data_IF_586526571684
#
_entry.id   IF_586526571684
#
_cell.length_a   1.000
_cell.length_b   1.000
_cell.length_c   1.000
_cell.angle_alpha   90.00
_cell.angle_beta   90.00
_cell.angle_gamma   90.00
#
_symmetry.space_group_name_H-M   'P 1'
#
loop_
_entity.id
_entity.type
_entity.pdbx_description
1 polymer ?
#
# COMPACT_ATOMS: atom_id res chain seq x y z
N UNK A 1 3.00 26.45 -7.73
CA UNK A 1 3.86 25.54 -8.62
C UNK A 1 3.42 24.93 -9.11
N UNK A 2 4.19 23.73 -10.33
CA UNK A 2 3.83 22.43 -10.31
C UNK A 2 4.22 21.67 -8.95
N UNK A 3 3.24 20.11 -8.56
CA UNK A 3 3.53 19.20 -7.58
C UNK A 3 5.35 19.05 -7.14
N UNK A 4 6.03 18.89 -6.13
CA UNK A 4 7.17 18.56 -6.02
C UNK A 4 7.68 17.29 -6.19
N UNK A 5 8.51 17.26 -7.05
CA UNK A 5 8.93 15.69 -7.54
C UNK A 5 8.50 14.95 -5.72
N UNK A 6 9.56 15.35 -5.04
CA UNK A 6 9.37 13.99 -3.77
C UNK A 6 8.05 13.68 -3.42
N UNK A 7 7.00 14.57 -3.58
CA UNK A 7 5.79 14.56 -3.34
C UNK A 7 4.57 13.45 -4.40
N UNK A 8 5.24 13.30 -5.50
CA UNK A 8 5.17 12.66 -7.05
C UNK A 8 5.59 10.99 -6.48
N UNK A 9 6.32 11.14 -5.60
CA UNK A 9 7.29 9.85 -5.18
C UNK A 9 6.16 9.00 -3.99
N UNK A 10 5.30 8.52 -3.85
CA UNK A 10 4.72 7.91 -2.84
C UNK A 10 4.40 8.90 -1.99
N UNK A 11 4.24 10.47 -2.40
CA UNK A 11 4.08 11.28 -1.06
C UNK A 11 4.79 11.73 0.10
N UNK A 12 6.38 11.20 -0.60
CA UNK A 12 6.97 11.70 0.32
C UNK A 12 7.43 13.34 0.39
N UNK A 13 8.49 13.59 1.35
CA UNK A 13 8.69 14.65 1.95
C UNK A 13 10.41 15.13 2.32
N UNK A 14 11.05 15.31 2.58
CA UNK A 14 12.41 16.27 2.41
C UNK A 14 12.96 15.89 4.10
N UNK A 15 12.22 15.50 5.05
CA UNK A 15 12.53 15.16 6.28
C UNK A 15 13.38 13.74 6.82
N UNK A 16 13.50 13.02 5.98
CA UNK A 16 14.49 11.96 5.85
C UNK A 16 14.25 10.83 5.16
N UNK A 17 13.21 11.11 3.91
CA UNK A 17 13.06 9.90 3.48
C UNK A 17 14.44 9.37 2.13
N UNK A 18 14.49 8.07 1.76
CA UNK A 18 15.27 7.50 1.32
C UNK A 18 14.72 7.16 -0.01
N UNK A 19 15.61 7.69 -1.52
CA UNK A 19 15.87 7.63 -2.91
C UNK A 19 16.24 6.65 -3.10
N UNK A 20 15.66 5.69 -4.11
CA UNK A 20 16.23 4.31 -5.00
C UNK A 20 16.64 5.27 -5.99
N UNK A 21 18.06 5.59 -6.73
CA UNK A 21 18.26 6.22 -8.41
C UNK A 21 18.70 5.39 -8.85
N UNK A 22 18.38 4.63 -9.83
CA UNK A 22 19.24 3.90 -11.07
C UNK A 22 19.28 4.80 -12.39
N UNK A 23 20.68 4.57 -12.46
CA UNK A 23 21.44 5.05 -13.73
C UNK A 23 21.78 4.32 -14.94
N UNK A 24 21.52 2.76 -14.70
CA UNK A 24 21.74 1.86 -15.60
C UNK A 24 20.57 2.03 -16.66
N UNK A 25 21.28 2.07 -17.87
CA UNK A 25 20.07 2.44 -19.09
C UNK A 25 19.49 0.96 -19.35
N UNK A 26 20.30 0.08 -18.80
CA UNK A 26 18.84 -1.46 -19.16
C UNK A 26 17.88 -1.55 -18.15
N UNK A 27 17.80 -0.37 -17.21
CA UNK A 27 16.90 -0.71 -15.91
C UNK A 27 15.57 0.64 -16.02
N UNK A 28 16.26 1.66 -16.99
CA UNK A 28 15.46 2.98 -17.08
C UNK A 28 14.23 2.85 -18.02
N UNK A 29 13.12 2.86 -17.90
CA UNK A 29 12.30 2.99 -18.72
C UNK A 29 11.82 3.78 -20.16
N UNK A 30 12.04 2.66 -21.18
CA UNK A 30 11.51 3.51 -22.47
C UNK A 30 10.10 4.18 -22.53
N UNK A 31 9.11 3.98 -21.65
CA UNK A 31 8.28 4.32 -21.89
C UNK A 31 7.64 5.76 -20.90
N UNK A 32 6.98 6.81 -21.18
CA UNK A 32 6.96 7.99 -20.54
C UNK A 32 6.41 7.55 -18.91
N UNK A 33 6.48 8.78 -17.80
CA UNK A 33 6.38 8.64 -16.86
C UNK A 33 4.44 8.77 -16.99
N UNK A 34 4.05 7.86 -15.96
CA UNK A 34 2.54 8.24 -16.05
C UNK A 34 2.20 9.49 -14.59
N UNK A 35 1.36 10.14 -14.99
CA UNK A 35 0.71 11.38 -14.22
C UNK A 35 1.07 11.27 -13.11
N UNK A 36 1.39 12.02 -11.72
CA UNK A 36 1.29 11.86 -10.78
C UNK A 36 -0.21 11.67 -10.02
N UNK A 37 -0.26 10.65 -9.04
CA UNK A 37 -1.63 10.30 -8.42
C UNK A 37 -1.96 11.50 -7.42
N UNK A 38 -3.15 11.83 -8.23
CA UNK A 38 -3.54 12.51 -7.19
C UNK A 38 -4.24 12.34 -6.06
N UNK A 39 -3.39 11.80 -4.83
CA UNK A 39 -4.10 11.65 -3.42
C UNK A 39 -3.69 12.50 -2.83
N UNK A 40 -4.76 13.39 -2.81
CA UNK A 40 -4.61 14.59 -1.46
C UNK A 40 -5.23 13.73 -0.40
N UNK A 41 -4.39 13.42 0.66
CA UNK A 41 -4.94 12.43 2.21
C UNK A 41 -5.05 13.89 3.21
N UNK A 42 -4.93 14.99 2.87
CA UNK A 42 -4.93 16.02 3.49
C UNK A 42 -6.26 16.32 4.25
N UNK A 43 -7.28 15.67 4.73
CA UNK A 43 -8.53 16.21 5.12
C UNK A 43 -7.55 16.19 6.85
N UNK A 44 -7.99 17.49 6.97
CA UNK A 44 -7.28 18.11 8.83
C UNK A 44 -7.82 17.18 9.72
N UNK A 45 -7.02 16.93 10.43
CA UNK A 45 -6.99 16.45 11.88
C UNK A 45 -8.04 16.76 12.66
N UNK A 46 -9.21 15.73 13.45
CA UNK A 46 -10.29 16.73 14.23
C UNK A 46 -9.77 17.75 15.16
N UNK A 47 -10.31 19.39 14.79
CA UNK A 47 -9.83 20.29 16.05
C UNK A 47 -10.53 20.07 17.34
N UNK A 48 -9.66 19.99 18.31
CA UNK A 48 -10.40 19.71 19.55
C UNK A 48 -10.85 21.29 20.05
N UNK A 49 -11.80 21.67 20.33
CA UNK A 49 -12.80 23.29 20.91
C UNK A 49 -11.91 22.84 22.93
N UNK A 50 -11.33 21.85 22.93
CA UNK A 50 -10.88 22.00 24.66
C UNK A 50 -9.52 21.59 24.63
N UNK A 51 -9.55 21.89 25.77
CA UNK A 51 -7.38 20.98 26.20
C UNK A 51 -7.38 19.81 25.68
N UNK A 52 -6.12 19.10 25.65
CA UNK A 52 -5.94 17.63 25.27
C UNK A 52 -5.76 17.25 26.89
N UNK A 53 -6.44 16.05 27.00
CA UNK A 53 -6.38 15.57 28.44
C UNK A 53 -5.51 14.34 27.75
N UNK A 54 -4.88 13.74 29.03
CA UNK A 54 -4.13 12.28 29.16
C UNK A 54 -5.48 11.39 28.42
N UNK A 55 -6.69 11.31 28.65
CA UNK A 55 -7.58 10.29 28.40
C UNK A 55 -7.59 9.93 26.42
N UNK A 56 -7.72 11.45 26.03
CA UNK A 56 -7.59 11.72 24.98
C UNK A 56 -6.49 10.93 23.76
N UNK A 57 -5.08 11.12 24.80
CA UNK A 57 -3.99 10.54 23.98
C UNK A 57 -4.14 8.72 23.97
N UNK A 58 -4.60 8.56 25.38
CA UNK A 58 -4.84 6.90 25.90
C UNK A 58 -5.57 6.48 24.41
N UNK A 59 -6.79 7.21 24.23
CA UNK A 59 -7.71 6.84 23.41
C UNK A 59 -7.13 6.78 21.67
N UNK A 60 -6.10 7.58 21.41
CA UNK A 60 -5.91 7.43 20.27
C UNK A 60 -4.93 6.65 19.76
N UNK A 61 -3.76 6.08 20.76
CA UNK A 61 -2.68 5.55 21.26
C UNK A 61 -3.46 4.14 20.97
N UNK A 62 -4.91 3.91 21.66
CA UNK A 62 -5.44 2.72 21.23
C UNK A 62 -5.94 2.23 20.11
N UNK A 63 -6.67 3.22 19.60
CA UNK A 63 -7.81 3.28 17.91
C UNK A 63 -6.41 2.79 16.78
N UNK A 64 -4.98 3.54 17.05
CA UNK A 64 -3.87 3.54 16.20
C UNK A 64 -3.51 2.04 16.42
N UNK A 65 -3.41 1.23 17.67
CA UNK A 65 -3.08 0.33 17.76
C UNK A 65 -3.63 -0.99 17.74
N UNK A 66 -5.37 -0.84 17.34
CA UNK A 66 -6.12 -1.56 17.19
C UNK A 66 -6.02 -1.97 15.45
N UNK A 67 -5.49 -0.86 14.87
CA UNK A 67 -5.82 -0.90 13.58
C UNK A 67 -4.65 -1.22 12.51
N UNK A 68 -4.25 -2.65 12.45
CA UNK A 68 -3.12 -2.61 11.77
C UNK A 68 -3.38 -3.68 10.68
N UNK A 69 -4.07 -2.74 9.67
CA UNK A 69 -4.78 -3.25 8.41
C UNK A 69 -3.92 -3.18 6.50
N UNK A 70 -2.96 -2.26 7.58
CA UNK A 70 -1.88 -1.74 5.95
C UNK A 70 -1.10 -3.24 5.58
N UNK A 71 -1.18 -3.69 6.72
CA UNK A 71 -0.31 -5.51 6.09
C UNK A 71 -1.05 -6.35 5.59
N UNK A 72 -2.27 -6.43 5.56
CA UNK A 72 -3.11 -7.24 4.80
C UNK A 72 -3.54 -6.28 3.68
N UNK A 73 -3.66 -5.15 3.71
CA UNK A 73 -4.20 -4.36 2.53
C UNK A 73 -3.03 -4.36 1.43
N UNK A 74 -1.62 -4.23 1.67
CA UNK A 74 -0.69 -3.87 1.04
C UNK A 74 -0.44 -6.09 0.13
N UNK A 75 -0.96 -7.10 0.99
CA UNK A 75 -0.84 -8.41 0.62
C UNK A 75 -2.06 -8.85 -0.28
N UNK A 76 -2.96 -7.84 -0.48
CA UNK A 76 -4.18 -7.88 -1.22
C UNK A 76 -3.92 -7.47 -2.46
N UNK A 77 -3.20 -6.45 -2.38
CA UNK A 77 -2.72 -5.71 -3.46
C UNK A 77 -1.88 -6.20 -4.70
N UNK A 78 -0.97 -6.96 -3.35
CA UNK A 78 0.18 -7.71 -4.27
C UNK A 78 -0.31 -8.80 -5.02
N UNK A 79 -1.51 -9.43 -4.84
CA UNK A 79 -1.96 -10.81 -5.27
C UNK A 79 -3.04 -10.27 -6.70
N UNK A 80 -3.52 -8.83 -6.27
CA UNK A 80 -4.57 -8.40 -7.58
C UNK A 80 -3.53 -7.62 -8.46
N UNK A 81 -2.75 -7.47 -8.07
CA UNK A 81 -1.53 -6.60 -9.11
C UNK A 81 -0.78 -8.23 -9.79
N UNK A 82 -0.22 -9.15 -9.58
CA UNK A 82 -0.20 -10.30 -10.03
C UNK A 82 -1.42 -11.01 -11.14
N UNK A 83 -2.54 -11.22 -10.65
CA UNK A 83 -3.79 -11.56 -11.34
C UNK A 83 -4.51 -10.61 -11.93
N UNK A 84 -4.51 -9.53 -12.49
CA UNK A 84 -5.04 -8.95 -12.94
C UNK A 84 -4.40 -7.71 -13.41
N UNK A 85 -3.14 -6.85 -12.97
CA UNK A 85 -2.17 -5.98 -13.85
C UNK A 85 -2.46 -4.73 -12.76
N UNK A 86 -1.20 -4.14 -12.37
CA UNK A 86 -1.06 -3.24 -11.55
C UNK A 86 -1.90 -2.01 -12.56
N UNK A 87 -2.16 -1.83 -13.14
CA UNK A 87 -3.43 -0.54 -13.97
C UNK A 87 -4.83 -1.14 -14.18
N UNK A 88 -4.99 -2.32 -13.57
CA UNK A 88 -6.50 -2.69 -13.08
C UNK A 88 -6.81 -1.55 -12.22
N UNK A 89 -8.37 -1.31 -12.36
CA UNK A 89 -8.90 -0.48 -11.14
C UNK A 89 -9.00 -0.73 -10.23
N UNK A 90 -9.47 -2.02 -9.46
CA UNK A 90 -9.06 -2.49 -7.98
C UNK A 90 -7.90 -2.20 -7.60
N UNK A 91 -6.59 -2.67 -8.59
CA UNK A 91 -5.17 -1.94 -8.08
C UNK A 91 -5.02 -0.48 -8.05
N UNK A 92 -5.53 0.59 -8.83
CA UNK A 92 -5.94 1.86 -8.44
C UNK A 92 -6.27 2.00 -7.18
N UNK A 93 -7.49 1.83 -6.92
CA UNK A 93 -8.19 1.59 -6.08
C UNK A 93 -7.59 1.17 -4.56
N UNK A 94 -7.55 0.01 -4.28
CA UNK A 94 -6.22 -0.20 -3.78
C UNK A 94 -5.22 0.53 -2.99
N UNK A 95 -4.19 0.85 -4.26
CA UNK A 95 -3.13 1.65 -4.09
C UNK A 95 -3.37 3.24 -3.45
N UNK A 96 -4.75 3.90 -4.04
CA UNK A 96 -5.20 4.64 -3.05
C UNK A 96 -5.57 4.44 -1.38
N UNK A 97 -6.46 3.54 -1.35
CA UNK A 97 -6.83 2.82 0.39
C UNK A 97 -5.08 3.04 1.27
N UNK A 98 -4.60 2.08 0.37
CA UNK A 98 -3.24 1.94 1.00
C UNK A 98 -2.41 3.24 1.83
N UNK A 99 -2.34 4.00 0.49
CA UNK A 99 -1.76 5.37 0.97
C UNK A 99 -2.65 6.12 2.12
N UNK A 100 -3.98 5.88 1.76
CA UNK A 100 -5.06 6.54 3.26
C UNK A 100 -4.33 6.26 4.72
N UNK A 101 -4.44 4.65 4.26
CA UNK A 101 -3.85 3.91 5.73
C UNK A 101 -2.76 3.99 6.25
N UNK A 102 -1.64 4.20 5.70
CA UNK A 102 -0.50 5.16 6.04
C UNK A 102 -0.53 6.21 6.46
N UNK A 103 -1.61 7.33 6.30
CA UNK A 103 -2.10 8.75 6.59
C UNK A 103 -2.64 8.17 8.04
N UNK A 104 -3.69 6.74 8.17
CA UNK A 104 -4.27 6.75 8.78
C UNK A 104 -3.82 7.34 10.84
N UNK A 105 -2.54 6.58 11.01
CA UNK A 105 -2.27 7.18 12.24
C UNK A 105 -2.22 8.65 12.93
N UNK A 106 -2.24 9.38 11.17
CA UNK A 106 -2.11 10.80 11.80
C UNK A 106 -3.22 11.39 11.43
N UNK A 107 -4.57 10.93 11.00
CA UNK A 107 -5.74 11.61 10.57
C UNK A 107 -6.95 10.50 11.38
N UNK A 108 -6.72 9.68 11.98
CA UNK A 108 -7.62 8.40 12.60
C UNK A 108 -8.28 7.82 11.53
N UNK A 109 -8.31 8.33 10.33
CA UNK A 109 -9.50 8.14 9.66
C UNK A 109 -8.92 6.34 8.41
N UNK A 110 -9.65 5.61 8.52
CA UNK A 110 -9.52 4.00 7.48
C UNK A 110 -10.63 4.32 6.80
N UNK A 111 -9.55 3.82 5.25
CA UNK A 111 -10.45 4.16 4.40
C UNK A 111 -11.38 2.76 4.33
N UNK A 112 -11.29 1.69 4.58
CA UNK A 112 -11.43 0.19 4.57
C UNK A 112 -12.11 -0.12 5.65
N UNK A 113 -13.35 -0.60 5.76
CA UNK A 113 -13.64 -1.56 7.15
C UNK A 113 -13.52 -2.75 6.95
N UNK A 114 -13.11 -3.62 8.17
CA UNK A 114 -12.36 -5.07 8.14
C UNK A 114 -13.45 -5.56 7.52
N UNK A 115 -15.13 -5.74 7.15
CA UNK A 115 -15.61 -6.63 6.17
C UNK A 115 -15.31 -6.23 4.63
N UNK A 116 -15.21 -4.95 4.15
CA UNK A 116 -14.66 -5.16 3.07
C UNK A 116 -13.29 -5.20 2.49
N UNK A 117 -12.42 -5.32 3.56
CA UNK A 117 -10.76 -6.03 3.40
C UNK A 117 -11.16 -7.66 3.38
N UNK A 118 -12.33 -8.51 3.85
CA UNK A 118 -12.83 -9.56 4.19
C UNK A 118 -13.38 -9.97 2.76
N UNK A 119 -14.11 -8.69 1.81
CA UNK A 119 -14.73 -8.97 0.36
C UNK A 119 -13.88 -8.97 -0.18
N UNK A 120 -12.90 -8.18 -0.39
CA UNK A 120 -11.77 -7.90 -1.15
C UNK A 120 -10.62 -9.31 -1.21
N UNK A 121 -10.36 -9.86 0.08
CA UNK A 121 -9.82 -11.47 0.32
C UNK A 121 -10.81 -12.49 -0.33
N UNK A 122 -12.31 -12.52 -0.08
CA UNK A 122 -13.00 -13.45 -0.93
C UNK A 122 -12.83 -13.28 -2.21
N UNK A 123 -12.62 -12.31 -3.29
CA UNK A 123 -12.65 -11.81 -4.20
C UNK A 123 -11.34 -12.68 -4.99
N UNK A 124 -10.24 -12.88 -4.10
CA UNK A 124 -9.11 -13.43 -4.51
C UNK A 124 -9.39 -14.97 -4.88
N UNK A 125 -11.13 -15.49 -4.12
CA UNK A 125 -11.18 -17.08 -4.48
C UNK A 125 -10.11 -17.30 -2.85
N UNK A 126 -9.74 -16.79 -2.14
CA UNK A 126 -7.99 -17.37 -1.25
C UNK A 126 -6.99 -18.41 -1.78
N UNK A 127 -6.96 -17.90 -3.56
CA UNK A 127 -6.12 -18.04 -3.88
C UNK A 127 -4.74 -17.13 -4.27
N UNK A 128 -3.57 -17.61 -3.90
CA UNK A 128 -2.41 -16.70 -3.42
C UNK A 128 -0.96 -17.01 -4.40
N UNK A 129 -0.68 -15.92 -5.23
CA UNK A 129 0.85 -16.36 -5.84
C UNK A 129 1.53 -17.35 -4.71
N UNK A 130 2.12 -17.51 -5.88
CA UNK A 130 3.61 -19.23 -5.23
C UNK A 130 5.01 -18.48 -4.49
N UNK A 131 5.29 -17.10 -4.89
CA UNK A 131 6.30 -16.45 -3.91
C UNK A 131 5.43 -15.53 -2.55
N UNK A 132 4.01 -15.82 -2.59
CA UNK A 132 3.60 -15.29 -0.84
C UNK A 132 3.34 -16.60 -0.24
N UNK A 133 3.87 -17.68 -0.35
CA UNK A 133 3.88 -18.61 0.76
C UNK A 133 4.36 -18.37 2.22
N UNK A 134 3.05 -18.58 2.86
CA UNK A 134 3.30 -18.74 4.29
C UNK A 134 2.08 -19.64 5.06
N UNK A 135 2.40 -19.99 6.30
CA UNK A 135 2.16 -21.33 7.40
C UNK A 135 0.36 -20.52 7.53
N UNK A 136 -0.30 -19.95 7.01
CA UNK A 136 -1.34 -19.53 6.69
C UNK A 136 -2.25 -19.58 5.80
N UNK A 137 -1.60 -19.75 4.82
CA UNK A 137 -2.47 -19.62 2.95
C UNK A 137 -1.91 -21.09 3.07
N UNK A 138 -3.43 -21.13 2.28
CA UNK A 138 -3.57 -22.96 2.07
C UNK A 138 -3.80 -22.84 0.01
N UNK A 139 -3.80 -22.36 -0.86
CA UNK A 139 -4.20 -22.42 -1.65
C UNK A 139 -3.50 -21.06 -2.44
N UNK A 140 -2.46 -21.94 -3.55
CA UNK A 140 -1.69 -20.99 -4.30
C UNK A 140 -1.47 -21.63 -5.75
N UNK A 141 -0.97 -20.51 -6.70
CA UNK A 141 -0.81 -20.21 -8.04
C UNK A 141 0.74 -20.08 -8.76
N UNK A 142 1.08 -20.99 -9.74
CA UNK A 142 2.37 -20.25 -10.01
C UNK A 142 1.96 -18.58 -10.77
N UNK A 143 2.70 -17.96 -10.78
CA UNK A 143 2.56 -16.48 -11.06
C UNK A 143 3.96 -16.90 -12.29
N UNK A 144 3.50 -15.90 -12.96
CA UNK A 144 4.04 -15.91 -14.51
C UNK A 144 4.71 -14.85 -14.48
N UNK A 145 4.45 -13.58 -13.90
CA UNK A 145 4.92 -12.29 -13.76
C UNK A 145 6.22 -12.09 -13.14
N UNK A 146 6.69 -11.00 -13.31
CA UNK A 146 8.33 -10.68 -12.55
C UNK A 146 8.74 -11.75 -11.39
N UNK A 147 7.96 -11.01 -10.55
CA UNK A 147 7.97 -11.03 -9.32
C UNK A 147 8.15 -12.61 -8.91
N UNK A 148 6.90 -13.48 -9.71
CA UNK A 148 7.12 -14.90 -9.68
C UNK A 148 8.54 -15.30 -10.01
N UNK A 149 9.04 -14.86 -11.11
CA UNK A 149 10.41 -15.24 -11.85
C UNK A 149 11.43 -15.35 -11.13
N UNK A 150 11.30 -13.64 -10.57
CA UNK A 150 12.91 -13.90 -9.58
C UNK A 150 13.13 -14.25 -7.98
N UNK A 151 11.65 -14.32 -7.41
CA UNK A 151 11.82 -14.90 -6.37
C UNK A 151 11.41 -16.51 -6.00
N UNK A 152 11.62 -17.12 -7.32
CA UNK A 152 11.00 -18.51 -7.30
C UNK A 152 12.60 -19.64 -7.73
N UNK A 153 12.91 -18.42 -8.31
CA UNK A 153 14.38 -19.24 -9.31
C UNK A 153 15.08 -19.75 -8.42
N UNK A 154 15.92 -21.11 -8.01
CA UNK A 154 16.82 -21.27 -7.25
C UNK A 154 18.03 -20.47 -7.77
N UNK A 155 18.66 -19.81 -6.86
CA UNK A 155 20.09 -19.38 -7.20
C UNK A 155 21.19 -20.39 -7.80
N UNK A 156 20.74 -20.53 -9.15
CA UNK A 156 21.89 -21.01 -9.80
C UNK A 156 23.18 -20.46 -9.17
N UNK A 157 23.83 -20.33 -8.55
CA UNK A 157 25.61 -20.15 -7.96
C UNK A 157 26.16 -20.94 -8.16
#
# INVERSE_FOLDING_TARGET
GHRPHPNEISGSDLDGDEYVVIWDKDLIPETPNENAYAYDSQEDPPKMERPITRDDINQIVMEVSEQDCLGSLSNIHLAYVDKEGIKSKICTDLAGAISQEVDAAKTGKHPLTEAQIAELREGLNNTWPDFMKSRGKKNFYPSKRILGKCLLLPLQI
#
